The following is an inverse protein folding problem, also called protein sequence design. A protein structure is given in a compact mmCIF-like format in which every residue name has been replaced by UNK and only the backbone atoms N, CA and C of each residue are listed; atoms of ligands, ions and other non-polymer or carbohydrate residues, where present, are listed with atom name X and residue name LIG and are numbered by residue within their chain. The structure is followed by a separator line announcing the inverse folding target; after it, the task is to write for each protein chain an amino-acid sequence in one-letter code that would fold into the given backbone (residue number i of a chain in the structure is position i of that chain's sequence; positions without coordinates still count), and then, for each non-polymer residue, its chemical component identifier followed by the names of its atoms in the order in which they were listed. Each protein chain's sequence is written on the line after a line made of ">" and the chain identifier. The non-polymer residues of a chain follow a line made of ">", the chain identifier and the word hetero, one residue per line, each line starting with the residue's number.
data_IF_752948825877
#
_entry.id   IF_752948825877
#
_cell.length_a   1.000
_cell.length_b   1.000
_cell.length_c   1.000
_cell.angle_alpha   90.00
_cell.angle_beta   90.00
_cell.angle_gamma   90.00
#
_symmetry.space_group_name_H-M   'P 1'
#
loop_
_entity.id
_entity.type
_entity.pdbx_description
1 polymer ?
#
# COMPACT_ATOMS: atom_id res chain seq x y z
N UNK A 1 3.65 -17.30 8.31
CA UNK A 1 4.83 -16.82 7.18
C UNK A 1 4.67 -14.89 6.94
N UNK A 2 3.29 -14.75 6.12
CA UNK A 2 3.12 -13.18 5.90
C UNK A 2 3.67 -12.04 6.95
N UNK A 3 3.03 -12.44 8.54
CA UNK A 3 3.70 -11.81 9.30
C UNK A 3 4.98 -11.62 9.97
N UNK A 4 5.44 -13.02 9.50
CA UNK A 4 7.28 -13.05 10.15
C UNK A 4 7.74 -12.39 8.79
N UNK A 5 7.27 -12.65 7.33
CA UNK A 5 7.70 -11.63 6.23
C UNK A 5 8.40 -10.21 6.55
N UNK A 6 7.38 -10.03 7.36
CA UNK A 6 7.25 -8.14 7.62
C UNK A 6 7.81 -7.93 9.34
N UNK A 7 8.63 -8.68 9.70
CA UNK A 7 8.66 -8.46 10.92
C UNK A 7 7.78 -8.00 12.05
N UNK A 8 6.73 -9.02 12.08
CA UNK A 8 5.88 -9.06 12.72
C UNK A 8 6.50 -9.22 14.23
N UNK A 9 5.97 -8.70 15.57
CA UNK A 9 6.70 -8.86 16.58
C UNK A 9 6.29 -10.10 17.05
N UNK A 10 6.82 -10.96 18.16
CA UNK A 10 6.37 -12.44 18.06
C UNK A 10 5.62 -12.99 18.82
N UNK A 11 4.19 -13.12 18.54
CA UNK A 11 3.11 -13.63 19.38
C UNK A 11 3.28 -14.45 20.40
N UNK A 12 2.50 -13.87 21.34
CA UNK A 12 2.43 -14.58 23.04
C UNK A 12 1.95 -15.64 23.09
N UNK A 13 0.98 -16.02 22.05
CA UNK A 13 0.51 -17.26 22.19
C UNK A 13 1.06 -17.85 20.57
N UNK A 14 1.58 -17.49 20.00
CA UNK A 14 2.41 -18.35 18.79
C UNK A 14 1.63 -18.53 17.74
N UNK A 15 0.41 -17.31 17.31
CA UNK A 15 -0.36 -17.04 16.35
C UNK A 15 -0.27 -15.97 16.61
N UNK A 16 -0.06 -15.42 14.91
CA UNK A 16 0.10 -13.89 14.24
C UNK A 16 -1.27 -13.43 14.35
N UNK A 17 -1.64 -12.10 14.49
CA UNK A 17 -2.81 -11.55 14.18
C UNK A 17 -2.94 -11.11 12.96
N UNK A 18 -3.68 -11.57 12.03
CA UNK A 18 -4.36 -11.41 10.49
C UNK A 18 -5.19 -12.61 10.12
N UNK A 19 -5.28 -11.66 8.69
CA UNK A 19 -6.62 -12.70 8.30
C UNK A 19 -6.38 -12.57 6.36
N UNK A 20 -6.65 -13.30 6.06
CA UNK A 20 -7.07 -13.29 4.26
C UNK A 20 -8.24 -12.59 3.83
N UNK A 21 -8.23 -11.68 3.09
CA UNK A 21 -8.97 -11.14 2.38
C UNK A 21 -9.29 -11.29 0.62
N UNK A 22 -10.32 -11.01 -0.14
CA UNK A 22 -10.72 -10.80 -1.58
C UNK A 22 -9.16 -10.47 -2.08
N UNK A 23 -8.75 -9.30 -1.46
CA UNK A 23 -7.80 -8.30 -2.28
C UNK A 23 -7.65 -7.04 -1.04
N UNK A 24 -6.58 -6.35 -0.94
CA UNK A 24 -6.21 -5.11 -0.78
C UNK A 24 -7.38 -4.22 -0.32
N UNK A 25 -8.23 -3.66 -1.07
CA UNK A 25 -9.26 -3.29 -0.98
C UNK A 25 -10.11 -3.46 0.62
N UNK A 26 -10.54 -4.89 0.95
CA UNK A 26 -11.01 -5.14 1.70
C UNK A 26 -9.88 -5.34 2.87
N UNK A 27 -8.65 -5.65 2.87
CA UNK A 27 -7.67 -5.41 4.00
C UNK A 27 -7.53 -4.03 4.36
N UNK A 28 -7.32 -3.24 3.62
CA UNK A 28 -7.04 -1.50 3.95
C UNK A 28 -8.24 -0.88 4.47
N UNK A 29 -9.89 -1.97 4.24
CA UNK A 29 -11.26 -1.23 4.73
C UNK A 29 -10.91 -2.12 6.40
N UNK A 30 -10.49 -2.72 6.68
CA UNK A 30 -10.35 -3.75 7.70
C UNK A 30 -9.54 -3.04 8.70
N UNK A 31 -7.98 -3.06 8.08
CA UNK A 31 -6.79 -1.66 8.94
C UNK A 31 -7.88 -0.41 9.52
N UNK A 32 -8.18 0.30 8.48
CA UNK A 32 -8.79 1.57 8.45
C UNK A 32 -9.89 1.57 9.70
N UNK A 33 -11.14 0.61 9.69
CA UNK A 33 -11.90 -0.06 10.95
C UNK A 33 -11.01 0.13 12.33
N UNK A 34 -10.07 -0.66 12.16
CA UNK A 34 -9.25 -0.93 13.69
C UNK A 34 -8.44 0.39 13.82
N UNK A 35 -7.91 0.86 13.37
CA UNK A 35 -7.22 2.46 13.50
C UNK A 35 -8.67 3.53 14.09
N UNK A 36 -9.97 3.56 13.61
CA UNK A 36 -10.92 4.03 13.56
C UNK A 36 -11.21 3.65 15.08
N UNK A 37 -11.63 2.90 15.38
CA UNK A 37 -11.72 1.75 16.54
C UNK A 37 -10.96 2.34 17.69
N UNK A 38 -9.44 2.43 17.50
CA UNK A 38 -8.57 2.62 18.71
C UNK A 38 -7.81 4.00 18.84
N UNK A 39 -8.55 4.83 17.57
CA UNK A 39 -8.70 6.09 17.92
C UNK A 39 -9.69 6.86 18.57
N UNK A 40 -11.21 5.96 18.28
CA UNK A 40 -12.53 6.25 19.34
C UNK A 40 -12.01 6.00 21.04
N UNK A 41 -11.43 4.88 21.53
CA UNK A 41 -11.34 4.41 22.78
C UNK A 41 -10.20 5.52 22.81
N UNK A 42 -9.33 6.06 22.62
CA UNK A 42 -8.19 6.94 23.15
C UNK A 42 -9.07 8.25 23.31
N UNK A 43 -10.04 8.43 22.63
CA UNK A 43 -10.22 9.92 22.19
C UNK A 43 -11.80 9.86 23.86
N UNK A 44 -12.64 8.96 24.11
CA UNK A 44 -13.25 8.74 25.10
C UNK A 44 -12.59 8.51 26.41
N UNK A 45 -11.66 8.03 25.99
CA UNK A 45 -10.77 7.94 27.44
C UNK A 45 -10.65 8.85 27.76
N UNK A 46 -10.26 9.40 26.97
CA UNK A 46 -9.71 11.80 27.12
C UNK A 46 -11.16 12.37 27.65
N UNK A 47 -12.10 11.95 27.59
CA UNK A 47 -13.46 12.67 27.69
C UNK A 47 -13.65 13.82 26.29
N UNK A 48 -13.20 13.00 25.38
CA UNK A 48 -13.20 14.14 23.94
C UNK A 48 -13.86 13.49 23.00
N UNK A 49 -14.23 14.42 22.23
CA UNK A 49 -15.61 14.44 20.91
C UNK A 49 -14.86 13.08 20.21
N UNK A 50 -15.85 12.17 19.32
CA UNK A 50 -15.21 11.54 18.67
C UNK A 50 -16.50 10.79 17.08
N UNK A 51 -16.74 12.35 17.01
CA UNK A 51 -18.01 12.73 15.93
C UNK A 51 -17.16 12.89 14.00
N UNK A 52 -16.06 13.63 14.83
CA UNK A 52 -15.05 14.00 12.84
C UNK A 52 -13.42 13.44 13.18
N UNK A 53 -13.67 11.87 12.86
CA UNK A 53 -12.10 11.42 12.04
C UNK A 53 -12.21 11.49 11.03
N UNK A 54 -10.65 12.24 11.38
CA UNK A 54 -9.67 12.21 9.60
C UNK A 54 -8.65 11.59 9.58
N UNK A 55 -8.60 10.68 8.23
CA UNK A 55 -7.41 9.68 7.78
C UNK A 55 -6.49 10.66 6.91
N UNK A 56 -4.86 10.73 7.24
CA UNK A 56 -4.17 11.87 6.26
C UNK A 56 -3.30 10.43 5.38
N UNK A 57 -3.00 10.97 4.32
CA UNK A 57 -2.44 9.67 3.01
C UNK A 57 -1.76 10.55 2.17
N UNK A 58 -0.59 9.81 1.47
CA UNK A 58 -0.37 10.49 0.18
C UNK A 58 -1.66 9.92 -0.93
N UNK A 59 -1.11 10.11 -2.10
CA UNK A 59 -1.85 9.70 -3.50
C UNK A 59 -2.30 8.16 -3.57
N UNK A 60 -3.43 7.97 -2.69
CA UNK A 60 -3.90 6.34 -2.01
C UNK A 60 -4.98 6.00 -3.26
N UNK A 61 -4.93 4.33 -3.38
CA UNK A 61 -5.87 4.18 -4.44
C UNK A 61 -7.70 4.14 -3.56
N UNK A 62 -7.92 4.57 -4.69
CA UNK A 62 -9.60 4.13 -4.84
C UNK A 62 -10.13 3.36 -3.13
N UNK A 63 -9.71 2.57 -2.67
CA UNK A 63 -10.23 1.91 -1.89
C UNK A 63 -10.25 2.77 -0.07
N UNK A 64 -9.45 3.48 -0.13
CA UNK A 64 -9.18 5.06 0.74
C UNK A 64 -10.60 5.16 0.53
N UNK A 65 -10.75 6.30 -0.42
CA UNK A 65 -11.73 6.75 -1.03
C UNK A 65 -13.17 6.35 -0.40
N UNK A 66 -13.15 4.98 -1.04
CA UNK A 66 -14.39 4.59 -0.03
C UNK A 66 -14.12 4.01 1.20
N UNK A 67 -13.19 3.45 2.30
CA UNK A 67 -13.37 3.48 3.29
C UNK A 67 -13.76 4.92 3.94
N UNK A 68 -12.77 6.11 3.56
CA UNK A 68 -13.37 7.61 4.23
C UNK A 68 -15.35 7.61 4.05
N UNK A 69 -15.58 7.46 2.52
CA UNK A 69 -17.14 7.70 2.49
C UNK A 69 -18.01 6.55 2.90
N UNK A 70 -17.85 5.62 3.35
CA UNK A 70 -18.28 4.22 3.45
C UNK A 70 -18.21 4.32 5.61
N UNK A 71 -17.13 4.80 5.92
CA UNK A 71 -17.09 4.97 7.62
C UNK A 71 -17.21 6.29 7.97
N UNK A 72 -17.70 7.21 7.18
CA UNK A 72 -17.49 8.74 7.78
C UNK A 72 -16.73 9.35 8.35
N UNK A 73 -15.30 8.73 7.83
CA UNK A 73 -14.16 9.79 7.89
C UNK A 73 -13.33 10.28 6.64
N UNK A 74 -12.81 11.77 7.08
CA UNK A 74 -12.27 13.14 6.49
C UNK A 74 -11.38 12.51 5.56
N UNK A 75 -10.79 12.25 4.59
CA UNK A 75 -9.82 11.78 3.57
C UNK A 75 -8.82 13.15 3.49
N UNK A 76 -7.84 13.28 4.43
CA UNK A 76 -7.01 14.75 4.13
C UNK A 76 -5.83 13.82 3.11
N UNK A 77 -5.85 13.67 2.17
CA UNK A 77 -5.40 13.02 0.68
C UNK A 77 -4.18 14.79 0.82
N UNK A 78 -2.89 14.31 0.79
CA UNK A 78 -1.87 14.91 0.30
C UNK A 78 -1.80 15.39 -1.25
N UNK A 79 -1.97 16.27 -1.98
CA UNK A 79 -2.02 16.23 -3.50
C UNK A 79 -0.74 16.21 -4.19
N UNK A 80 -0.74 15.09 -5.09
CA UNK A 80 0.79 15.59 -6.03
C UNK A 80 0.45 16.88 -6.32
N UNK A 81 1.80 17.40 -6.41
CA UNK A 81 2.21 18.87 -6.89
C UNK A 81 3.03 18.34 -8.48
N UNK A 82 3.46 19.57 -9.13
CA UNK A 82 4.66 19.25 -10.04
C UNK A 82 5.98 19.41 -8.93
N UNK A 83 7.17 18.50 -9.07
CA UNK A 83 8.25 18.17 -8.40
C UNK A 83 8.42 17.68 -7.11
N UNK A 84 7.04 17.18 -6.47
CA UNK A 84 6.98 16.56 -5.29
C UNK A 84 5.28 15.53 -5.69
N UNK A 85 5.37 14.58 -6.21
CA UNK A 85 4.27 12.93 -6.47
C UNK A 85 3.85 12.76 -5.33
N UNK A 86 4.72 12.81 -4.19
CA UNK A 86 4.34 11.85 -3.07
C UNK A 86 4.26 12.68 -1.33
N UNK A 87 3.55 12.32 -0.40
CA UNK A 87 3.91 12.32 1.01
C UNK A 87 4.38 12.58 1.20
N UNK A 88 5.10 13.60 2.12
CA UNK A 88 6.31 14.30 2.31
C UNK A 88 6.04 14.42 4.31
N UNK A 89 7.16 14.55 5.15
CA UNK A 89 6.74 14.14 6.46
C UNK A 89 6.19 15.48 6.92
N UNK A 90 6.83 16.48 5.96
CA UNK A 90 5.79 18.28 6.58
C UNK A 90 4.67 18.13 6.47
N UNK A 91 4.26 18.16 5.09
CA UNK A 91 2.68 17.77 4.42
C UNK A 91 2.26 17.27 5.34
N UNK A 92 2.63 16.05 5.56
CA UNK A 92 1.49 14.93 6.43
C UNK A 92 1.59 15.65 7.90
N UNK A 93 2.29 15.96 8.75
CA UNK A 93 2.10 17.07 10.13
C UNK A 93 1.40 17.93 9.85
N UNK A 94 1.38 19.15 9.33
CA UNK A 94 0.38 19.99 8.37
C UNK A 94 -0.91 19.22 8.79
N UNK A 95 -1.29 18.19 7.82
CA UNK A 95 -2.65 17.53 7.95
C UNK A 95 -2.86 16.49 9.14
N UNK A 96 -2.17 16.43 10.50
CA UNK A 96 -2.46 15.35 11.33
C UNK A 96 -2.93 16.68 12.36
N UNK A 97 -4.05 16.44 13.49
CA UNK A 97 -4.36 16.25 14.49
C UNK A 97 -4.82 15.49 15.50
N UNK A 98 -5.64 15.90 16.31
CA UNK A 98 -5.91 14.89 17.39
C UNK A 98 -6.99 14.12 17.05
N UNK A 99 -8.17 14.59 15.60
CA UNK A 99 -8.75 13.36 15.17
C UNK A 99 -8.55 12.57 13.73
N UNK A 100 -7.09 12.73 13.68
CA UNK A 100 -6.41 12.00 12.99
C UNK A 100 -6.23 10.44 13.44
N UNK A 101 -7.12 9.50 12.86
CA UNK A 101 -7.09 8.02 13.39
C UNK A 101 -6.04 7.51 12.87
N UNK A 102 -5.02 7.74 11.67
CA UNK A 102 -3.77 6.98 10.96
C UNK A 102 -3.50 7.74 10.14
N UNK A 103 -2.07 7.43 10.19
CA UNK A 103 -1.36 7.64 8.34
C UNK A 103 -1.32 6.47 7.33
N UNK A 104 -1.90 6.67 6.62
CA UNK A 104 -0.98 5.84 5.18
C UNK A 104 -0.25 6.34 4.25
N UNK A 105 0.81 6.27 4.34
CA UNK A 105 2.07 5.69 3.00
C UNK A 105 1.41 4.37 2.09
N UNK A 106 1.47 4.41 1.21
CA UNK A 106 1.80 3.80 0.03
C UNK A 106 2.64 3.15 -0.24
N UNK A 107 3.02 1.52 -0.33
CA UNK A 107 4.61 1.20 -0.55
C UNK A 107 4.09 1.10 -1.88
N UNK A 108 4.23 1.58 -2.58
CA UNK A 108 4.13 1.18 -3.90
C UNK A 108 3.00 1.80 -4.59
N UNK A 109 3.29 3.26 -5.17
CA UNK A 109 2.45 4.09 -5.32
C UNK A 109 1.45 3.50 -6.45
N UNK A 110 0.23 3.59 -6.77
CA UNK A 110 -0.16 2.83 -7.94
C UNK A 110 0.14 3.59 -9.24
N UNK A 111 0.05 5.09 -9.16
CA UNK A 111 0.09 6.20 -9.90
C UNK A 111 1.47 6.27 -10.98
N UNK A 112 2.46 5.94 -10.00
CA UNK A 112 4.16 6.39 -10.22
C UNK A 112 4.91 4.89 -10.52
N UNK A 113 4.73 4.43 -9.76
CA UNK A 113 4.96 3.50 -9.31
C UNK A 113 5.81 3.27 -7.93
N UNK A 114 6.21 4.08 -7.34
CA UNK A 114 7.73 4.70 -6.35
C UNK A 114 7.05 4.21 -4.70
N UNK A 115 7.47 4.02 -3.68
CA UNK A 115 7.33 3.86 -2.60
C UNK A 115 7.34 5.20 -2.24
N UNK A 116 6.18 5.12 -0.69
CA UNK A 116 6.41 6.35 -0.15
C UNK A 116 6.73 5.58 1.46
N UNK A 117 8.40 5.90 1.68
CA UNK A 117 8.86 5.33 2.57
C UNK A 117 8.34 5.58 4.12
N UNK A 118 8.17 4.89 5.06
CA UNK A 118 7.27 5.02 5.88
C UNK A 118 8.63 5.20 7.32
N UNK A 119 10.10 5.03 7.05
CA UNK A 119 10.60 5.32 8.41
C UNK A 119 10.54 6.99 8.65
N UNK A 120 10.86 7.99 7.44
CA UNK A 120 10.85 9.24 7.54
C UNK A 120 9.51 10.03 8.32
N UNK A 121 8.60 9.09 7.77
CA UNK A 121 6.76 9.41 8.27
C UNK A 121 6.57 9.03 9.80
N UNK A 122 7.46 8.12 10.08
CA UNK A 122 7.08 7.25 11.17
C UNK A 122 7.85 8.04 12.70
N UNK A 123 9.41 8.73 12.17
CA UNK A 123 10.10 9.71 12.97
C UNK A 123 9.27 11.11 13.12
N UNK A 124 8.96 11.56 12.09
CA UNK A 124 8.07 12.78 11.97
C UNK A 124 6.77 12.78 13.12
N UNK A 125 6.21 11.32 13.55
CA UNK A 125 4.90 11.33 13.89
C UNK A 125 5.74 11.24 15.52
N UNK A 126 7.17 10.20 15.64
CA UNK A 126 7.53 10.23 17.02
C UNK A 126 7.39 12.18 17.39
N UNK A 127 8.05 12.48 16.65
CA UNK A 127 8.67 14.20 16.78
C UNK A 127 7.20 14.89 17.18
N UNK A 128 6.19 14.41 16.57
CA UNK A 128 4.22 15.47 16.40
C UNK A 128 4.16 14.94 17.84
N UNK A 129 4.44 13.51 18.78
CA UNK A 129 3.44 13.30 19.88
C UNK A 129 4.32 13.57 20.60
N UNK A 130 5.77 13.44 20.70
CA UNK A 130 6.47 14.11 21.11
C UNK A 130 6.45 15.92 21.86
N UNK A 131 6.25 16.68 21.25
CA UNK A 131 5.64 17.94 20.89
C UNK A 131 4.46 18.20 21.23
N UNK A 132 3.20 17.70 20.75
CA UNK A 132 2.12 17.69 21.18
C UNK A 132 1.40 16.91 22.02
N UNK A 133 1.91 15.81 22.34
CA UNK A 133 0.86 14.06 23.07
C UNK A 133 -0.34 13.92 22.27
N UNK A 134 -0.12 13.68 20.40
CA UNK A 134 -1.12 13.43 20.04
C UNK A 134 0.07 11.91 19.20
N UNK A 135 -0.90 11.24 19.58
CA UNK A 135 -0.14 9.68 19.26
C UNK A 135 -1.35 9.40 18.12
N UNK A 136 -0.61 8.67 17.10
CA UNK A 136 -1.11 9.06 15.56
C UNK A 136 -0.84 7.00 15.33
N UNK A 137 -1.41 6.70 14.88
CA UNK A 137 -0.90 5.32 14.22
C UNK A 137 -0.66 5.32 12.56
N UNK A 138 -0.19 4.30 12.09
CA UNK A 138 0.27 4.21 11.22
C UNK A 138 -0.37 2.59 10.48
N UNK A 139 -0.89 2.65 9.22
CA UNK A 139 -1.26 1.36 8.29
C UNK A 139 -0.71 1.76 7.36
N UNK A 140 0.23 0.41 6.85
CA UNK A 140 0.95 0.64 5.61
C UNK A 140 -0.10 -0.34 4.25
N UNK A 141 -0.33 0.51 3.53
CA UNK A 141 -0.85 -0.04 2.08
C UNK A 141 0.05 -0.48 1.31
N UNK A 142 0.79 -1.68 1.40
CA UNK A 142 1.41 -2.66 0.96
C UNK A 142 0.95 -3.52 -0.64
N UNK A 143 0.03 -3.54 -0.86
CA UNK A 143 -0.58 -4.12 -1.57
C UNK A 143 0.27 -4.57 -3.07
N UNK A 144 0.72 -3.61 -3.20
CA UNK A 144 2.17 -4.50 -4.39
C UNK A 144 3.84 -4.23 -3.85
N UNK A 145 4.27 -3.50 -2.76
CA UNK A 145 5.44 -3.88 -2.53
C UNK A 145 5.83 -4.84 -0.90
N UNK A 146 4.79 -5.01 -0.34
CA UNK A 146 4.94 -6.20 0.87
C UNK A 146 5.12 -7.38 0.11
N UNK A 147 5.50 -7.65 -0.91
CA UNK A 147 5.73 -8.96 -1.70
C UNK A 147 6.83 -8.88 -2.37
N UNK A 148 7.35 -7.27 -2.30
CA UNK A 148 8.50 -7.10 -3.62
C UNK A 148 9.70 -7.35 -2.40
N UNK A 149 9.96 -5.70 -1.51
CA UNK A 149 10.72 -5.30 -0.84
C UNK A 149 11.42 -5.85 0.04
N UNK A 150 10.50 -7.22 0.88
CA UNK A 150 11.49 -7.98 1.35
C UNK A 150 12.39 -9.07 0.80
N UNK A 151 12.26 -9.11 -0.45
CA UNK A 151 13.03 -10.13 -1.34
C UNK A 151 14.19 -9.60 -2.00
N UNK A 152 13.68 -8.34 -2.60
CA UNK A 152 15.31 -7.44 -3.70
C UNK A 152 15.14 -6.33 -2.73
N UNK A 153 15.01 -5.69 -1.88
CA UNK A 153 15.20 -4.44 -1.00
C UNK A 153 15.34 -4.59 0.48
N UNK A 154 15.70 -5.74 1.11
CA UNK A 154 15.45 -5.94 2.92
C UNK A 154 15.77 -4.81 3.77
N UNK A 155 16.62 -4.24 3.21
CA UNK A 155 17.43 -3.35 4.02
C UNK A 155 16.39 -1.72 4.22
N UNK A 156 15.58 -2.13 3.28
CA UNK A 156 14.30 -0.51 3.76
C UNK A 156 13.43 -1.31 4.69
N UNK A 157 13.63 -0.06 5.85
CA UNK A 157 12.51 -0.45 6.80
C UNK A 157 11.30 0.40 6.87
N UNK A 158 10.44 -0.57 6.19
CA UNK A 158 8.60 0.02 6.13
C UNK A 158 8.00 -0.59 6.86
N UNK A 159 8.28 -1.73 7.56
CA UNK A 159 7.46 -2.76 8.25
C UNK A 159 7.51 -2.94 9.97
N UNK A 160 6.61 -3.55 10.19
CA UNK A 160 6.82 -3.56 12.26
C UNK A 160 7.82 -3.80 12.89
N UNK A 161 9.00 -3.58 11.67
CA UNK A 161 10.54 -3.04 12.33
C UNK A 161 10.08 -1.46 13.32
N UNK A 162 8.89 -0.81 12.19
CA UNK A 162 8.47 0.86 12.98
C UNK A 162 7.28 0.49 14.10
N UNK A 163 7.40 0.78 15.20
CA UNK A 163 6.29 0.60 16.38
C UNK A 163 5.03 1.37 15.88
N UNK A 164 5.14 2.70 15.15
CA UNK A 164 3.91 3.12 14.99
C UNK A 164 3.07 2.17 13.79
N UNK A 165 3.54 1.40 13.20
CA UNK A 165 2.47 0.43 12.24
C UNK A 165 2.14 -0.62 12.78
N UNK A 166 1.19 -0.35 13.19
CA UNK A 166 -0.61 -1.11 13.43
C UNK A 166 -0.63 -2.37 13.01
N UNK A 167 -0.69 -2.08 11.48
CA UNK A 167 -1.36 -2.86 10.35
C UNK A 167 -0.72 -2.85 9.18
N UNK A 168 -0.81 -3.95 8.07
CA UNK A 168 0.38 -3.60 6.55
C UNK A 168 -0.88 -4.24 6.11
N UNK A 169 -1.42 -4.03 4.77
CA UNK A 169 -2.44 -4.65 3.77
C UNK A 169 -1.35 -4.94 2.77
N UNK A 170 -1.48 -6.32 1.91
CA UNK A 170 -0.82 -6.39 0.56
C UNK A 170 -1.81 -7.67 -0.18
N UNK A 171 -1.73 -7.50 -1.74
CA UNK A 171 -2.70 -8.46 -2.20
C UNK A 171 -1.52 -9.65 -3.11
N UNK A 172 -1.95 -10.99 -2.55
CA UNK A 172 -1.53 -11.86 -2.83
C UNK A 172 -1.37 -11.84 -4.53
N UNK A 173 -2.90 -11.57 -5.03
CA UNK A 173 -2.88 -11.75 -6.29
C UNK A 173 -2.09 -10.77 -7.03
N UNK A 174 -1.55 -9.65 -6.45
CA UNK A 174 -0.38 -8.50 -7.24
C UNK A 174 0.99 -9.58 -7.51
N UNK A 175 2.06 -9.13 -6.44
CA UNK A 175 3.31 -9.38 -6.27
C UNK A 175 3.46 -10.71 -5.26
N UNK A 176 2.30 -11.10 -4.54
CA UNK A 176 2.28 -12.38 -3.98
C UNK A 176 1.83 -13.47 -4.93
N UNK A 177 1.93 -13.48 -6.26
CA UNK A 177 2.15 -14.76 -7.06
C UNK A 177 0.22 -15.49 -7.20
N UNK A 178 -0.45 -15.61 -6.17
CA UNK A 178 -1.69 -15.71 -5.94
C UNK A 178 -2.41 -15.51 -7.41
N UNK A 179 -3.53 -16.35 -7.42
CA UNK A 179 -4.72 -15.94 -8.98
C UNK A 179 -5.54 -15.11 -7.82
N UNK A 180 -6.25 -14.28 -8.90
CA UNK A 180 -7.22 -13.04 -8.74
C UNK A 180 -8.15 -13.35 -7.62
N UNK A 181 -8.72 -12.79 -6.37
CA UNK A 181 -9.48 -13.30 -4.96
C UNK A 181 -7.83 -13.71 -3.69
N UNK A 182 -7.01 -13.16 -3.84
CA UNK A 182 -6.36 -12.96 -2.75
C UNK A 182 -5.73 -12.21 -2.45
N UNK A 183 -5.65 -11.25 -0.99
CA UNK A 183 -5.26 -10.39 -0.51
C UNK A 183 -5.01 -10.79 1.46
N UNK A 184 -4.01 -9.55 2.22
CA UNK A 184 -4.08 -10.34 3.19
C UNK A 184 -4.14 -8.56 4.27
N UNK A 185 -4.44 -9.25 5.19
CA UNK A 185 -4.13 -7.58 6.87
C UNK A 185 -3.43 -8.28 7.63
N UNK A 186 -2.31 -7.62 7.85
CA UNK A 186 -1.47 -8.32 9.35
C UNK A 186 -1.77 -7.26 10.31
N UNK A 187 -2.15 -7.28 11.71
CA UNK A 187 -1.89 -6.35 12.67
C UNK A 187 -0.85 -6.86 13.67
N UNK A 188 -0.50 -5.63 13.44
CA UNK A 188 1.03 -5.53 14.98
C UNK A 188 0.87 -6.94 16.03
N UNK A 189 0.00 -7.03 16.51
CA UNK A 189 -0.26 -7.61 17.73
C UNK A 189 -2.13 -7.09 18.01
N UNK A 190 -2.19 -7.97 19.18
CA UNK A 190 -3.37 -8.12 19.90
C UNK A 190 -4.30 -7.05 20.15
N UNK A 191 -3.31 -6.14 20.38
CA UNK A 191 -3.78 -4.61 20.82
C UNK A 191 -4.28 -3.89 19.68
N UNK A 192 -3.14 -4.25 18.63
CA UNK A 192 -3.59 -3.48 17.21
C UNK A 192 -4.79 -4.01 16.79
N UNK A 193 -5.79 -5.22 17.44
CA UNK A 193 -7.00 -5.28 16.67
C UNK A 193 -7.84 -4.91 18.04
N UNK A 194 -8.86 -4.19 17.90
CA UNK A 194 -10.19 -3.81 18.34
C UNK A 194 -11.01 -5.41 19.01
N UNK A 195 -10.93 -5.66 19.77
CA UNK A 195 -11.58 -7.18 20.07
C UNK A 195 -12.85 -7.19 19.64
N UNK A 196 -13.82 -6.12 19.98
CA UNK A 196 -15.25 -5.73 19.63
C UNK A 196 -15.59 -5.58 17.99
N UNK A 197 -14.47 -5.83 17.06
CA UNK A 197 -14.41 -5.98 15.90
C UNK A 197 -14.40 -7.29 15.35
N UNK A 198 -14.22 -8.38 16.41
CA UNK A 198 -13.95 -9.84 16.28
C UNK A 198 -15.35 -10.44 16.35
N UNK A 199 -15.93 -10.99 15.71
CA UNK A 199 -17.09 -11.71 15.58
C UNK A 199 -16.22 -13.41 15.98
N UNK A 200 -17.00 -13.55 17.01
CA UNK A 200 -16.48 -15.27 17.41
C UNK A 200 -17.93 -16.12 17.07
N UNK A 201 -17.18 -17.26 15.45
CA UNK A 201 -18.16 -18.47 15.75
C UNK A 201 -18.04 -19.58 16.31
N UNK A 202 -19.35 -20.18 17.01
CA UNK A 202 -18.92 -21.56 17.44
C UNK A 202 -19.00 -22.52 16.11
N UNK A 203 -17.53 -23.08 15.74
CA UNK A 203 -18.23 -23.76 14.94
C UNK A 203 -16.52 -24.97 15.26
N UNK A 204 -17.37 -26.18 14.46
CA UNK A 204 -16.82 -27.83 14.82
C UNK A 204 -16.59 -28.13 16.20
N UNK A 205 -16.90 -27.35 17.44
CA UNK A 205 -16.69 -27.67 19.01
C UNK A 205 -15.66 -26.69 19.55
N UNK A 206 -15.17 -25.61 18.34
CA UNK A 206 -14.41 -24.35 19.04
C UNK A 206 -15.31 -23.24 19.08
N UNK A 207 -14.55 -22.01 19.33
CA UNK A 207 -14.76 -20.54 18.79
C UNK A 207 -13.36 -20.51 17.92
N UNK A 208 -13.81 -19.64 16.99
CA UNK A 208 -12.85 -18.85 15.48
C UNK A 208 -13.11 -17.82 15.47
N UNK A 209 -12.37 -17.18 15.84
CA UNK A 209 -12.67 -15.37 15.91
C UNK A 209 -12.30 -14.89 14.41
N UNK A 210 -13.13 -14.32 13.60
CA UNK A 210 -13.17 -13.96 12.27
C UNK A 210 -13.49 -12.28 12.41
N UNK A 211 -12.69 -11.95 11.41
CA UNK A 211 -13.07 -10.41 11.48
C UNK A 211 -12.55 -10.04 9.96
N UNK A 212 -13.85 -9.81 9.13
CA UNK A 212 -14.22 -10.09 7.70
C UNK A 212 -15.38 -9.24 6.92
N UNK A 213 -15.04 -8.71 6.19
CA UNK A 213 -16.63 -7.80 4.88
C UNK A 213 -17.22 -9.14 4.55
N UNK A 214 -16.38 -10.06 4.16
CA UNK A 214 -17.45 -10.69 3.23
C UNK A 214 -17.19 -12.20 4.60
N UNK A 215 -18.57 -13.40 3.87
CA UNK A 215 -18.57 -14.45 4.40
C UNK A 215 -17.89 -15.09 3.53
N UNK A 216 -19.01 -16.15 3.03
CA UNK A 216 -18.39 -17.20 2.04
C UNK A 216 -17.89 -16.77 1.20
N UNK A 217 -16.82 -17.02 0.44
CA UNK A 217 -15.54 -17.25 -0.31
C UNK A 217 -14.65 -18.32 -0.63
N UNK A 218 -14.44 -18.18 -1.94
CA UNK A 218 -13.49 -19.45 -2.74
C UNK A 218 -12.05 -19.15 -1.97
N UNK A 219 -11.60 -20.44 -1.35
CA UNK A 219 -10.36 -20.52 -0.67
C UNK A 219 -9.42 -20.93 -1.87
N UNK A 220 -9.89 -21.71 -3.01
CA UNK A 220 -8.64 -21.96 -3.95
C UNK A 220 -7.62 -21.01 -4.22
N UNK A 221 -7.94 -19.28 -4.11
CA UNK A 221 -6.77 -18.51 -4.14
C UNK A 221 -5.54 -18.71 -2.98
N UNK A 222 -6.26 -18.81 -1.76
CA UNK A 222 -5.34 -18.65 -0.54
C UNK A 222 -4.58 -20.07 -0.66
N UNK A 223 -5.27 -21.22 -1.11
CA UNK A 223 -4.41 -22.23 -1.32
C UNK A 223 -3.54 -22.11 -2.35
N UNK A 224 -3.58 -21.65 -3.17
CA UNK A 224 -2.35 -21.42 -4.34
C UNK A 224 -1.11 -20.05 -3.46
N UNK A 225 -2.31 -19.48 -2.98
CA UNK A 225 -0.75 -18.95 -2.23
C UNK A 225 0.03 -19.50 -1.13
N UNK A 226 -0.56 -20.26 -0.75
CA UNK A 226 0.09 -21.06 0.09
C UNK A 226 0.74 -22.52 -0.76
N UNK A 227 0.63 -22.57 -1.54
CA UNK A 227 1.55 -23.24 -2.55
C UNK A 227 3.17 -22.52 -3.14
N UNK A 228 2.59 -21.31 -3.44
CA UNK A 228 3.52 -20.31 -3.76
C UNK A 228 4.49 -20.20 -3.02
N UNK A 229 3.73 -19.95 -1.43
CA UNK A 229 5.03 -20.07 -0.17
C UNK A 229 5.97 -21.32 0.02
N UNK A 230 5.34 -22.10 0.11
CA UNK A 230 6.09 -23.92 -0.02
C UNK A 230 7.14 -24.11 -1.31
N UNK A 231 6.68 -23.39 -2.45
CA UNK A 231 6.98 -23.75 -3.37
C UNK A 231 8.62 -23.29 -3.86
N UNK A 232 8.24 -21.86 -3.49
CA UNK A 232 8.99 -20.86 -3.62
C UNK A 232 10.42 -20.65 -3.07
N UNK A 233 9.37 -20.37 -1.53
CA UNK A 233 10.27 -19.93 -0.46
C UNK A 233 10.95 -18.35 -0.61
N UNK A 234 11.78 -18.24 0.35
CA UNK A 234 12.43 -17.02 0.02
C UNK A 234 13.28 -16.59 -0.89
N UNK A 235 13.99 -17.63 -1.81
CA UNK A 235 14.72 -17.97 -2.95
C UNK A 235 14.30 -17.83 -3.75
N UNK A 236 12.95 -18.61 -3.89
CA UNK A 236 12.26 -18.29 -5.23
C UNK A 236 11.26 -17.00 -5.42
N UNK A 237 10.77 -17.00 -4.29
CA UNK A 237 10.41 -15.17 -4.42
C UNK A 237 11.18 -14.19 -5.17
N UNK A 238 12.34 -14.09 -4.24
CA UNK A 238 14.15 -13.38 -4.68
C UNK A 238 14.29 -13.41 -6.30
N UNK A 239 14.21 -14.60 -6.58
CA UNK A 239 14.54 -14.70 -8.24
C UNK A 239 13.23 -14.49 -8.81
N UNK A 240 12.14 -14.58 -8.90
CA UNK A 240 11.13 -13.67 -9.36
C UNK A 240 10.61 -12.34 -9.45
N UNK A 241 11.04 -11.91 -8.14
CA UNK A 241 11.00 -10.90 -8.28
C UNK A 241 12.00 -10.06 -8.72
N UNK A 242 13.26 -10.24 -8.89
CA UNK A 242 14.53 -10.04 -9.43
C UNK A 242 14.39 -9.58 -10.62
N UNK A 243 13.88 -11.01 -11.69
CA UNK A 243 13.83 -11.13 -13.41
C UNK A 243 12.69 -9.71 -13.35
N UNK A 244 11.29 -9.72 -12.78
CA UNK A 244 10.57 -8.22 -12.86
C UNK A 244 10.84 -6.96 -12.96
N UNK A 245 12.67 -6.96 -11.86
CA UNK A 245 13.39 -5.86 -11.80
C UNK A 245 13.61 -5.67 -12.84
N UNK A 246 14.78 -6.61 -13.97
CA UNK A 246 15.53 -6.92 -14.66
C UNK A 246 14.80 -5.95 -15.92
N UNK A 247 13.40 -6.56 -16.38
CA UNK A 247 12.63 -6.33 -16.95
C UNK A 247 12.16 -5.28 -16.76
N UNK A 248 12.11 -4.70 -15.81
CA UNK A 248 11.79 -3.16 -15.60
C UNK A 248 13.17 -2.25 -16.03
N UNK A 249 13.85 -2.65 -15.42
CA UNK A 249 15.67 -1.85 -15.87
C UNK A 249 15.63 -1.45 -17.48
N UNK A 250 15.78 -3.04 -17.64
CA UNK A 250 15.68 -2.96 -19.31
C UNK A 250 14.59 -2.20 -20.15
N UNK A 251 13.64 -1.92 -19.70
CA UNK A 251 12.52 -1.56 -20.51
C UNK A 251 12.66 0.30 -20.58
N UNK A 252 13.05 0.53 -19.07
CA UNK A 252 13.43 1.87 -18.82
C UNK A 252 14.49 2.41 -19.83
N UNK A 253 15.39 1.83 -19.93
CA UNK A 253 16.84 1.66 -20.44
C UNK A 253 16.55 1.91 -22.10
N UNK A 254 15.77 0.87 -22.63
CA UNK A 254 15.63 1.09 -24.43
C UNK A 254 14.88 2.20 -24.32
N UNK A 255 13.82 2.89 -23.72
CA UNK A 255 12.37 3.47 -24.03
C UNK A 255 13.15 4.94 -23.69
N UNK A 256 14.37 5.23 -22.88
CA UNK A 256 15.10 6.40 -22.88
C UNK A 256 15.82 6.84 -24.20
N UNK A 257 16.42 5.79 -24.67
CA UNK A 257 16.77 6.34 -25.86
C UNK A 257 15.77 6.68 -27.26
N UNK A 258 14.61 6.63 -27.19
CA UNK A 258 13.54 6.64 -28.23
C UNK A 258 12.51 7.90 -28.01
N UNK A 259 13.44 8.77 -26.84
CA UNK A 259 13.05 10.30 -25.88
C UNK A 259 11.85 10.95 -27.28
N UNK A 260 11.49 12.36 -26.82
CA UNK A 260 11.84 12.71 -25.22
C UNK A 260 11.28 12.62 -24.31
N UNK A 261 11.43 11.79 -23.57
CA UNK A 261 10.92 11.37 -22.15
C UNK A 261 11.35 11.59 -21.01
N UNK A 262 10.53 11.89 -19.95
CA UNK A 262 11.06 11.93 -18.34
C UNK A 262 10.70 10.79 -17.43
N UNK A 263 11.20 10.33 -16.54
CA UNK A 263 11.37 9.29 -16.13
C UNK A 263 10.72 9.77 -14.49
N UNK A 264 9.53 9.05 -14.05
CA UNK A 264 9.69 9.50 -12.85
C UNK A 264 9.59 7.89 -11.88
N UNK A 265 9.57 6.57 -13.18
CA UNK A 265 10.12 5.36 -12.27
C UNK A 265 10.87 4.57 -13.53
N UNK A 266 11.76 3.89 -13.03
CA UNK A 266 12.96 3.21 -13.99
C UNK A 266 12.47 1.69 -13.40
N UNK A 267 12.03 1.30 -12.69
CA UNK A 267 11.64 0.05 -11.80
C UNK A 267 13.23 -0.86 -11.33
N UNK A 268 13.50 0.77 -10.06
CA UNK A 268 14.45 -0.04 -9.48
C UNK A 268 13.82 -0.12 -7.89
N UNK A 269 14.34 -1.27 -7.53
CA UNK A 269 13.88 -2.02 -5.99
C UNK A 269 14.23 -1.42 -4.83
N UNK A 270 15.20 -0.16 -5.16
CA UNK A 270 15.12 1.01 -3.90
C UNK A 270 14.54 2.13 -3.61
N UNK A 271 13.58 2.20 -4.97
CA UNK A 271 12.59 3.30 -4.92
C UNK A 271 11.52 2.92 -4.80
N UNK A 272 10.86 1.46 -5.64
CA UNK A 272 9.51 1.48 -6.28
C UNK A 272 9.61 0.01 -6.33
N UNK A 273 8.38 -0.18 -6.90
CA UNK A 273 7.79 -1.73 -7.95
C UNK A 273 8.32 -1.64 -8.89
N UNK A 274 8.48 -3.05 -9.97
CA UNK A 274 9.15 -3.31 -11.21
C UNK A 274 8.21 -2.35 -12.11
N UNK A 275 8.02 -1.34 -12.40
CA UNK A 275 7.01 -0.62 -12.99
C UNK A 275 7.86 0.57 -13.71
N UNK A 276 7.87 1.33 -15.02
CA UNK A 276 8.51 2.30 -15.65
C UNK A 276 7.50 3.22 -15.81
N UNK A 277 7.41 4.32 -15.49
CA UNK A 277 6.84 5.68 -15.16
C UNK A 277 7.45 7.00 -16.06
N UNK A 278 6.69 7.38 -17.24
CA UNK A 278 7.34 8.41 -17.87
C UNK A 278 6.10 9.40 -17.98
N UNK A 279 6.81 10.34 -18.61
CA UNK A 279 5.70 11.79 -19.04
C UNK A 279 6.78 12.07 -20.33
N UNK A 280 6.16 12.88 -21.34
CA UNK A 280 6.95 14.07 -22.00
C UNK A 280 7.74 14.90 -21.26
N UNK A 281 8.93 15.31 -21.88
CA UNK A 281 9.83 16.02 -21.22
C UNK A 281 8.69 17.38 -21.26
N UNK A 282 9.37 18.24 -20.60
CA UNK A 282 8.42 19.77 -20.25
C UNK A 282 9.59 20.74 -21.59
N UNK A 283 8.39 21.24 -22.54
CA UNK A 283 8.38 21.67 -23.58
C UNK A 283 9.08 21.33 -24.84
N UNK A 284 8.95 20.03 -24.66
CA UNK A 284 9.03 19.24 -26.08
C UNK A 284 7.38 19.13 -26.52
N UNK A 285 7.43 18.99 -27.78
CA UNK A 285 6.47 18.77 -28.68
C UNK A 285 6.85 17.80 -30.00
N UNK A 286 6.78 16.50 -29.89
CA UNK A 286 7.18 15.32 -30.88
C UNK A 286 6.02 15.25 -31.55
N UNK A 287 4.88 15.63 -31.76
CA UNK A 287 3.99 15.53 -32.74
C UNK A 287 3.01 14.85 -32.62
N UNK A 288 3.06 14.27 -31.07
CA UNK A 288 2.17 13.22 -30.12
C UNK A 288 1.89 13.28 -29.11
N UNK A 289 0.90 13.05 -28.86
CA UNK A 289 0.79 12.89 -26.98
C UNK A 289 0.59 11.17 -26.32
N UNK A 290 0.94 10.97 -25.27
CA UNK A 290 0.99 9.77 -24.78
C UNK A 290 0.03 9.11 -24.53
N UNK A 291 -1.26 9.26 -25.16
CA UNK A 291 -2.75 8.86 -25.74
C UNK A 291 -2.38 8.43 -27.12
N UNK A 292 -1.83 8.88 -28.01
CA UNK A 292 -1.75 8.75 -29.04
C UNK A 292 -0.73 7.53 -29.25
N UNK A 293 0.38 7.58 -28.54
CA UNK A 293 1.65 6.39 -28.21
C UNK A 293 0.59 5.30 -27.88
N UNK A 294 -0.29 5.20 -26.92
CA UNK A 294 -1.65 3.71 -26.04
C UNK A 294 -1.79 3.35 -27.13
N UNK A 295 -2.61 4.75 -27.87
CA UNK A 295 -3.63 4.05 -29.09
C UNK A 295 -2.66 3.07 -30.00
N UNK A 296 -1.47 3.57 -30.72
CA UNK A 296 -0.70 2.95 -31.50
C UNK A 296 -0.07 1.65 -30.98
N UNK A 297 0.39 1.42 -29.67
CA UNK A 297 0.99 0.44 -28.93
C UNK A 297 -0.38 -0.55 -29.21
N UNK A 298 -1.78 -0.50 -28.80
CA UNK A 298 -2.88 -1.48 -29.02
C UNK A 298 -3.20 -1.61 -30.00
N UNK A 299 -3.08 -1.20 -31.28
CA UNK A 299 -2.81 -2.02 -33.10
C UNK A 299 -2.17 -2.72 -33.03
N UNK A 300 -0.92 -3.19 -31.93
CA UNK A 300 -0.01 -4.13 -32.10
C UNK A 300 -0.28 -5.01 -30.81
N UNK A 301 -1.67 -5.07 -30.20
CA UNK A 301 -1.52 -6.11 -29.01
C UNK A 301 -1.35 -5.56 -27.83
N UNK A 302 -0.47 -4.34 -27.29
CA UNK A 302 -0.16 -4.03 -26.34
C UNK A 302 -1.37 -3.03 -25.40
N UNK A 303 -1.37 -3.37 -24.34
CA UNK A 303 -2.13 -2.05 -23.23
C UNK A 303 -1.25 -1.33 -22.00
N UNK A 304 -0.99 -0.24 -22.88
CA UNK A 304 -0.09 0.55 -21.99
C UNK A 304 -1.23 1.46 -21.82
N UNK A 305 -1.05 1.85 -20.69
CA UNK A 305 -2.35 3.10 -20.34
C UNK A 305 -1.98 4.47 -20.52
N UNK A 306 -1.72 5.77 -20.71
CA UNK A 306 -1.68 7.06 -20.42
C UNK A 306 -2.77 7.39 -19.46
N UNK A 307 -2.38 8.59 -18.71
CA UNK A 307 -3.48 9.06 -18.02
C UNK A 307 -3.12 10.02 -17.25
N UNK A 308 -3.92 11.21 -16.89
CA UNK A 308 -3.49 12.30 -15.87
C UNK A 308 -3.08 11.94 -14.34
N UNK A 309 -1.71 13.10 -14.25
CA UNK A 309 -2.06 12.39 -12.08
C UNK A 309 -2.61 13.23 -11.68
N UNK A 310 -3.08 12.94 -10.41
CA UNK A 310 -3.87 13.42 -9.56
C UNK A 310 -3.67 14.77 -8.70
N UNK A 311 -4.43 15.32 -7.94
CA UNK A 311 -4.00 16.64 -7.05
C UNK A 311 -3.88 17.78 -7.75
N UNK A 312 -2.92 18.59 -7.77
CA UNK A 312 -2.42 20.05 -8.40
C UNK A 312 -1.66 19.11 -9.55
N UNK A 313 -1.17 17.73 -10.00
CA UNK A 313 -0.51 17.53 -11.29
C UNK A 313 -1.41 17.01 -12.41
N UNK A 314 -2.69 17.50 -12.35
CA UNK A 314 -3.70 17.19 -13.44
C UNK A 314 -3.18 17.17 -15.10
N UNK A 315 -2.56 18.37 -14.78
CA UNK A 315 -2.04 18.30 -16.52
C UNK A 315 -0.32 17.23 -16.38
N UNK A 316 -0.09 17.12 -15.84
CA UNK A 316 0.88 15.89 -15.62
C UNK A 316 0.04 14.63 -16.55
N UNK A 317 0.21 14.64 -18.22
CA UNK A 317 0.16 13.07 -18.58
C UNK A 317 1.39 11.78 -17.89
N UNK A 318 1.24 10.76 -18.08
CA UNK A 318 2.03 9.76 -17.69
C UNK A 318 1.57 8.79 -18.50
N UNK A 319 2.28 7.78 -19.11
CA UNK A 319 2.43 6.84 -19.38
C UNK A 319 3.08 5.47 -18.48
N UNK A 320 2.67 4.41 -18.11
CA UNK A 320 2.94 2.84 -17.47
C UNK A 320 3.11 1.98 -17.49
N UNK A 321 3.84 1.25 -17.76
CA UNK A 321 4.49 -0.18 -17.65
C UNK A 321 4.50 -0.98 -16.52
N UNK A 322 3.94 -2.09 -15.86
CA UNK A 322 4.10 -2.67 -14.55
C UNK A 322 4.50 -4.25 -15.50
N UNK A 323 5.84 -4.38 -14.88
CA UNK A 323 6.51 -5.79 -15.22
C UNK A 323 6.09 -7.03 -13.96
N UNK A 324 5.70 -7.67 -14.78
CA UNK A 324 5.22 -9.01 -13.79
C UNK A 324 6.08 -9.89 -14.85
N UNK A 325 5.98 -11.38 -13.65
CA UNK A 325 6.64 -12.68 -14.19
C UNK A 325 5.82 -12.94 -15.47
#
# INVERSE_FOLDING_TARGET
>A
MVADLWHAPAPKNGQAVGTNTIGSSEACMLGGMAMKWRWRKRMEAAGKPTDKPNLVCGPVQICWHKFARYWDVELREIPMRPGQLFMDPKRMIEACDENTIGVVPTFGVTYTGNYEFPQPLHDALDKFQADTGIDIDMHIDAASGGFLAPFVAPDIVWDFRLPRVKSISASGHKFGLAPLGCGWVIWRDEEALPQELVFNVDYLGGQIGTFAINFSRPAGQVIAQYYEFLRLGREGYTKVQNASYQVAAYLADEIAKLGPYEFICTGRPDEGIPAVCFKLKDGEDPGYTLYDLSERLRLRGWQVPAFTLGGEATDIVVMRIMCRR
#
